data_IF_405977831587
#
_entry.id   IF_405977831587
#
_cell.length_a   1.000
_cell.length_b   1.000
_cell.length_c   1.000
_cell.angle_alpha   90.00
_cell.angle_beta   90.00
_cell.angle_gamma   90.00
#
_symmetry.space_group_name_H-M   'P 1'
#
loop_
_entity.id
_entity.type
_entity.pdbx_description
1 polymer ?
#
# COMPACT_ATOMS: atom_id res chain seq x y z
N UNK A 1 -28.30 -10.55 21.99
CA UNK A 1 -29.43 -10.27 23.05
C UNK A 1 -29.26 -12.39 23.32
N UNK A 2 -28.76 -11.43 24.65
CA UNK A 2 -28.32 -12.84 25.61
C UNK A 2 -29.82 -13.20 26.36
N UNK A 3 -30.61 -13.96 25.62
CA UNK A 3 -31.87 -14.80 26.55
C UNK A 3 -30.90 -16.35 27.19
N UNK A 4 -30.56 -15.32 28.49
CA UNK A 4 -29.87 -16.65 28.96
C UNK A 4 -29.99 -16.38 30.52
N UNK A 5 -29.97 -15.01 30.60
CA UNK A 5 -29.90 -14.39 32.30
C UNK A 5 -30.67 -14.67 33.13
N UNK A 6 -31.71 -15.50 33.30
CA UNK A 6 -33.11 -15.25 34.01
C UNK A 6 -33.23 -15.93 34.95
N UNK A 7 -31.89 -16.92 35.05
CA UNK A 7 -31.77 -17.97 36.63
C UNK A 7 -30.34 -18.07 36.81
N UNK A 8 -29.64 -17.06 37.12
CA UNK A 8 -28.84 -16.51 37.37
C UNK A 8 -27.97 -15.93 39.18
N UNK A 9 -27.50 -16.61 39.99
CA UNK A 9 -27.40 -15.94 41.44
C UNK A 9 -26.85 -14.48 40.93
N UNK A 10 -27.73 -13.49 41.87
CA UNK A 10 -27.34 -12.06 41.65
C UNK A 10 -25.78 -11.77 41.13
N UNK A 11 -25.29 -12.20 42.42
CA UNK A 11 -23.86 -12.09 42.31
C UNK A 11 -22.85 -12.55 41.49
N UNK A 12 -23.79 -13.71 40.60
CA UNK A 12 -22.92 -14.08 39.52
C UNK A 12 -23.32 -12.68 38.07
N UNK A 13 -24.77 -12.22 38.26
CA UNK A 13 -24.80 -10.74 36.98
C UNK A 13 -23.79 -9.88 37.84
N UNK A 14 -23.60 -9.83 38.58
CA UNK A 14 -22.86 -8.54 39.09
C UNK A 14 -21.43 -8.95 38.76
N UNK A 15 -20.97 -9.76 38.52
CA UNK A 15 -19.60 -10.05 38.47
C UNK A 15 -19.41 -9.58 36.60
N UNK A 16 -20.43 -10.34 35.88
CA UNK A 16 -20.59 -10.53 34.88
C UNK A 16 -20.71 -9.07 34.50
N UNK A 17 -21.60 -8.04 34.72
CA UNK A 17 -21.37 -6.84 34.60
C UNK A 17 -20.17 -5.79 34.59
N UNK A 18 -19.66 -6.38 35.99
CA UNK A 18 -18.10 -5.41 36.14
C UNK A 18 -17.31 -5.82 34.87
N UNK A 19 -17.10 -7.66 34.49
CA UNK A 19 -16.54 -7.93 33.94
C UNK A 19 -16.61 -6.79 32.48
N UNK A 20 -17.59 -6.71 32.02
CA UNK A 20 -18.39 -6.20 30.51
C UNK A 20 -18.15 -4.87 30.67
N UNK A 21 -17.67 -4.15 31.79
CA UNK A 21 -17.58 -2.46 31.98
C UNK A 21 -15.98 -2.59 31.82
N UNK A 22 -15.23 -3.40 32.85
CA UNK A 22 -13.96 -2.94 33.14
C UNK A 22 -13.06 -3.76 32.64
N UNK A 23 -12.96 -5.27 31.86
CA UNK A 23 -12.73 -6.14 31.42
C UNK A 23 -12.49 -6.32 30.20
N UNK A 24 -13.61 -6.54 29.22
CA UNK A 24 -14.32 -6.59 28.15
C UNK A 24 -14.02 -5.71 27.24
N UNK A 25 -14.40 -6.07 26.15
CA UNK A 25 -14.41 -5.52 24.83
C UNK A 25 -15.83 -4.98 24.26
N UNK A 26 -15.76 -3.05 23.90
CA UNK A 26 -16.78 -2.72 24.04
C UNK A 26 -17.43 -3.44 22.70
N UNK A 27 -17.20 -3.69 21.89
CA UNK A 27 -18.25 -4.35 20.75
C UNK A 27 -18.93 -5.96 21.40
N UNK A 28 -18.69 -6.33 22.40
CA UNK A 28 -19.58 -7.32 23.27
C UNK A 28 -18.70 -8.89 22.51
N UNK A 29 -17.47 -8.44 22.28
CA UNK A 29 -16.53 -9.93 22.29
C UNK A 29 -16.21 -10.23 23.68
N UNK A 30 -16.06 -11.66 23.97
CA UNK A 30 -15.72 -11.90 25.15
C UNK A 30 -13.94 -12.03 24.96
N UNK A 31 -13.36 -10.72 24.81
CA UNK A 31 -11.58 -10.32 24.61
C UNK A 31 -11.37 -9.51 25.35
N UNK A 32 -10.41 -9.66 26.07
CA UNK A 32 -9.88 -8.75 27.00
C UNK A 32 -10.13 -6.97 26.35
N UNK A 33 -10.41 -6.39 26.62
CA UNK A 33 -10.05 -4.70 26.11
C UNK A 33 -8.84 -4.52 25.80
N UNK A 34 -7.74 -4.48 26.37
CA UNK A 34 -6.55 -4.28 26.27
C UNK A 34 -6.20 -5.10 24.29
N UNK A 35 -6.56 -6.43 24.64
CA UNK A 35 -6.38 -7.26 23.27
C UNK A 35 -6.96 -6.50 22.22
N UNK A 36 -8.54 -6.30 22.96
CA UNK A 36 -9.63 -5.46 21.64
C UNK A 36 -8.51 -4.21 20.57
N UNK A 37 -8.08 -3.25 21.98
CA UNK A 37 -7.30 -2.20 21.29
C UNK A 37 -5.91 -2.60 20.50
N UNK A 38 -4.94 -3.16 20.76
CA UNK A 38 -4.29 -3.68 20.40
C UNK A 38 -4.55 -4.23 18.76
N UNK A 39 -5.31 -5.00 18.66
CA UNK A 39 -6.20 -5.76 17.93
C UNK A 39 -6.58 -4.43 16.62
N UNK A 40 -7.11 -3.27 17.12
CA UNK A 40 -7.43 -2.33 16.10
C UNK A 40 -6.15 -1.72 15.70
N UNK A 41 -5.27 -1.82 17.07
CA UNK A 41 -3.75 -0.66 16.28
C UNK A 41 -3.25 -1.61 14.88
N UNK A 42 -2.85 -2.79 15.10
CA UNK A 42 -2.55 -3.76 14.44
C UNK A 42 -2.93 -3.98 12.60
N UNK A 43 -4.91 -3.96 13.02
CA UNK A 43 -5.10 -4.14 11.90
C UNK A 43 -5.04 -2.34 11.17
N UNK A 44 -5.46 -1.41 11.73
CA UNK A 44 -4.66 0.30 10.92
C UNK A 44 -3.58 -0.04 10.86
N UNK A 45 -2.59 -0.06 11.56
CA UNK A 45 -1.13 -0.46 10.38
C UNK A 45 -1.14 -1.06 9.72
N UNK A 46 -1.32 -2.66 9.49
CA UNK A 46 -1.86 -3.31 8.32
C UNK A 46 -2.65 -2.39 7.03
N UNK A 47 -3.41 -1.49 7.12
CA UNK A 47 -4.13 -1.32 6.21
C UNK A 47 -3.80 -0.29 5.71
N UNK A 48 -2.14 0.47 6.58
CA UNK A 48 -1.89 1.71 6.08
C UNK A 48 -0.27 1.01 5.18
N UNK A 49 0.03 -0.20 5.78
CA UNK A 49 1.13 -0.67 4.93
C UNK A 49 0.46 -1.41 3.31
N UNK A 50 -0.95 -1.66 3.47
CA UNK A 50 -1.60 -2.88 2.49
C UNK A 50 -1.76 -0.88 1.13
N UNK A 51 -2.01 0.30 1.84
CA UNK A 51 -2.22 1.42 1.15
C UNK A 51 -0.79 1.94 0.22
N UNK A 52 0.23 2.06 1.20
CA UNK A 52 1.62 2.09 0.61
C UNK A 52 2.13 0.94 -0.58
N UNK A 53 1.81 0.22 -0.57
CA UNK A 53 1.93 -0.90 -1.42
C UNK A 53 1.24 -0.94 -2.59
N UNK A 54 0.15 -0.50 -2.36
CA UNK A 54 -0.69 -0.19 -3.88
C UNK A 54 -0.56 1.15 -4.84
N UNK A 55 0.07 1.85 -3.61
CA UNK A 55 0.51 3.39 -3.97
C UNK A 55 1.69 3.07 -4.81
N UNK A 56 2.90 2.65 -4.22
CA UNK A 56 4.05 1.92 -4.75
C UNK A 56 4.02 1.37 -6.06
N UNK A 57 2.74 0.00 -6.05
CA UNK A 57 2.23 -0.65 -7.64
C UNK A 57 2.09 0.24 -8.72
N UNK A 58 0.96 1.27 -7.93
CA UNK A 58 0.67 2.27 -9.42
C UNK A 58 1.65 2.76 -9.88
N UNK A 59 2.21 3.61 -9.31
CA UNK A 59 4.09 4.08 -9.60
C UNK A 59 4.70 3.39 -10.86
N UNK A 60 4.82 1.70 -10.14
CA UNK A 60 5.16 0.77 -10.86
C UNK A 60 4.64 0.91 -11.83
N UNK A 61 3.40 0.79 -12.35
CA UNK A 61 3.14 0.40 -13.39
C UNK A 61 2.92 1.59 -14.52
N UNK A 62 2.81 3.06 -14.04
CA UNK A 62 2.58 4.08 -14.88
C UNK A 62 4.57 4.07 -15.15
N UNK A 63 5.41 3.72 -14.24
CA UNK A 63 6.91 3.71 -14.92
C UNK A 63 7.17 2.93 -15.95
N UNK A 64 6.05 1.46 -16.30
CA UNK A 64 6.40 0.64 -17.62
C UNK A 64 5.78 1.12 -18.81
N UNK A 65 4.11 1.87 -18.35
CA UNK A 65 3.51 2.25 -19.33
C UNK A 65 4.76 3.47 -20.14
N UNK A 66 5.39 4.40 -19.20
CA UNK A 66 6.26 4.99 -19.96
C UNK A 66 7.62 4.31 -20.32
N UNK A 67 8.14 3.75 -20.34
CA UNK A 67 8.89 3.00 -21.09
C UNK A 67 8.85 2.23 -22.09
N UNK A 68 7.56 1.12 -21.95
CA UNK A 68 6.62 1.04 -23.33
C UNK A 68 6.79 1.88 -24.32
N UNK A 69 5.60 3.28 -23.80
CA UNK A 69 5.40 4.20 -25.26
C UNK A 69 7.05 4.82 -25.42
N UNK A 70 7.84 4.88 -24.82
CA UNK A 70 9.28 5.24 -25.37
C UNK A 70 9.89 4.08 -26.03
N UNK A 71 9.60 2.83 -25.91
CA UNK A 71 10.10 1.92 -27.19
C UNK A 71 9.37 1.63 -27.98
N UNK A 72 8.08 2.37 -28.06
CA UNK A 72 7.41 1.73 -28.74
C UNK A 72 7.40 2.92 -29.92
N UNK A 73 7.63 4.78 -29.45
CA UNK A 73 8.26 5.70 -30.00
C UNK A 73 9.57 5.20 -30.74
N UNK A 74 10.27 4.75 -30.38
CA UNK A 74 11.79 4.42 -30.52
C UNK A 74 11.29 3.90 -32.21
N UNK A 75 10.91 2.39 -31.85
CA UNK A 75 10.59 0.94 -33.10
C UNK A 75 10.33 1.74 -34.08
N UNK A 76 9.11 2.43 -34.12
CA UNK A 76 8.10 3.57 -35.19
C UNK A 76 9.25 4.48 -35.86
N UNK A 77 10.04 5.07 -35.14
CA UNK A 77 11.22 5.89 -35.78
C UNK A 77 11.89 5.24 -36.58
N UNK A 78 12.52 3.97 -35.93
CA UNK A 78 13.35 3.07 -36.68
C UNK A 78 12.83 2.63 -37.72
N UNK A 79 11.19 2.06 -38.01
CA UNK A 79 10.66 2.07 -39.18
C UNK A 79 10.39 2.86 -40.35
N UNK A 80 10.30 4.22 -39.56
CA UNK A 80 9.48 4.91 -40.43
C UNK A 80 10.93 5.91 -40.95
N UNK A 81 11.68 5.92 -40.53
CA UNK A 81 13.70 6.20 -41.56
C UNK A 81 13.60 8.05 -41.27
N UNK A 82 12.86 8.31 -40.36
CA UNK A 82 12.44 9.71 -40.02
C UNK A 82 13.58 9.91 -38.86
N UNK A 83 14.59 10.70 -38.85
CA UNK A 83 15.93 11.01 -37.76
C UNK A 83 15.31 12.00 -37.18
N UNK A 84 13.82 12.83 -37.12
CA UNK A 84 13.87 13.75 -36.12
C UNK A 84 12.89 13.20 -35.04
N UNK A 85 13.20 12.44 -33.66
CA UNK A 85 12.61 11.97 -32.95
C UNK A 85 12.29 13.35 -32.02
N UNK A 86 12.82 14.22 -32.21
CA UNK A 86 12.35 15.75 -31.67
C UNK A 86 11.14 16.05 -32.36
N UNK A 87 10.77 15.86 -33.21
CA UNK A 87 9.10 16.51 -33.54
C UNK A 87 8.10 16.10 -33.21
N UNK A 88 8.04 14.82 -32.47
CA UNK A 88 6.88 13.67 -32.11
C UNK A 88 6.50 13.20 -31.17
N UNK A 89 7.07 14.23 -30.21
CA UNK A 89 6.91 14.17 -29.14
C UNK A 89 7.26 16.31 -28.22
N UNK A 90 6.45 16.71 -28.42
CA UNK A 90 6.66 17.84 -27.36
C UNK A 90 6.25 17.73 -26.10
N UNK A 91 6.08 16.86 -25.78
CA UNK A 91 6.04 16.26 -24.54
C UNK A 91 7.88 15.64 -23.82
N UNK A 92 8.41 14.84 -24.46
CA UNK A 92 9.71 14.60 -24.40
C UNK A 92 10.73 15.91 -23.99
N UNK A 93 10.35 17.23 -23.96
CA UNK A 93 10.76 17.83 -23.30
C UNK A 93 10.88 17.95 -21.81
N UNK A 94 11.03 16.52 -21.28
CA UNK A 94 11.16 16.25 -19.70
C UNK A 94 12.57 16.24 -20.10
N UNK A 95 13.46 16.53 -21.38
CA UNK A 95 15.16 16.73 -21.00
C UNK A 95 15.97 17.39 -19.93
N UNK A 96 15.03 17.92 -19.00
CA UNK A 96 15.81 18.65 -17.76
C UNK A 96 14.68 18.25 -16.29
N UNK A 97 13.65 17.10 -16.75
CA UNK A 97 13.26 17.12 -15.50
C UNK A 97 13.91 16.02 -14.83
N UNK A 98 13.69 15.85 -13.59
CA UNK A 98 14.35 14.71 -12.55
C UNK A 98 13.94 13.50 -12.86
N UNK A 99 12.65 13.39 -13.41
CA UNK A 99 12.31 12.18 -13.43
C UNK A 99 12.36 11.21 -14.72
N UNK A 100 12.94 11.92 -15.60
CA UNK A 100 13.42 11.14 -17.18
C UNK A 100 15.05 10.59 -16.49
N UNK A 101 15.98 11.43 -15.88
CA UNK A 101 16.93 10.85 -15.40
C UNK A 101 17.03 9.34 -14.27
N UNK A 102 15.94 9.77 -13.43
CA UNK A 102 15.83 8.56 -12.68
C UNK A 102 15.15 7.67 -13.69
N UNK A 103 14.30 7.10 -14.10
CA UNK A 103 13.69 6.40 -15.34
C UNK A 103 14.36 5.46 -15.95
N UNK A 104 15.43 6.24 -16.57
CA UNK A 104 17.15 5.62 -17.63
C UNK A 104 17.54 5.01 -16.20
N UNK A 105 18.06 5.91 -15.26
CA UNK A 105 19.07 5.08 -14.06
C UNK A 105 18.43 3.99 -13.70
N UNK A 106 17.00 4.04 -13.31
CA UNK A 106 16.25 2.62 -12.72
C UNK A 106 16.62 1.37 -13.95
N UNK A 107 15.81 1.97 -15.49
CA UNK A 107 16.16 0.93 -15.90
C UNK A 107 17.71 -0.08 -16.31
N UNK A 108 18.44 0.87 -16.26
CA UNK A 108 19.93 0.31 -15.70
C UNK A 108 20.32 -0.16 -15.03
N UNK A 109 19.24 -0.19 -13.92
CA UNK A 109 19.72 -0.94 -12.51
C UNK A 109 18.43 -1.89 -12.15
N UNK A 110 17.88 -2.07 -13.58
CA UNK A 110 16.72 -3.76 -13.20
C UNK A 110 17.95 -5.21 -13.40
N UNK A 111 18.91 -5.45 -12.99
CA UNK A 111 19.70 -6.01 -12.49
C UNK A 111 19.37 -5.94 -11.05
N UNK A 112 18.74 -6.66 -9.83
CA UNK A 112 18.79 -7.00 -9.21
C UNK A 112 18.39 -6.74 -7.84
N UNK A 113 18.58 -5.38 -7.16
CA UNK A 113 18.75 -4.99 -6.17
C UNK A 113 17.93 -3.90 -5.62
N UNK A 114 17.02 -3.14 -6.22
CA UNK A 114 16.60 -1.64 -5.66
C UNK A 114 15.18 -2.30 -4.85
N UNK A 115 14.66 -3.47 -5.01
CA UNK A 115 13.13 -3.84 -4.00
C UNK A 115 13.83 -4.10 -2.46
N UNK A 116 14.83 -4.72 -2.77
CA UNK A 116 15.59 -4.81 -0.62
C UNK A 116 15.73 -3.62 0.23
N UNK A 117 16.43 -2.61 -0.59
CA UNK A 117 16.53 -1.31 -0.15
C UNK A 117 15.92 -0.18 0.69
N UNK A 118 14.62 -0.54 0.13
CA UNK A 118 13.26 0.25 0.18
C UNK A 118 13.12 -0.82 1.40
N UNK A 119 12.61 -1.85 1.78
CA UNK A 119 12.01 -2.78 3.13
C UNK A 119 13.21 -2.00 4.09
N UNK A 120 14.19 -2.19 3.85
CA UNK A 120 15.18 -1.65 4.68
C UNK A 120 15.67 -0.27 5.76
N UNK A 121 14.48 0.38 5.40
CA UNK A 121 14.75 1.76 5.44
C UNK A 121 13.76 2.56 6.25
N UNK A 122 12.97 1.52 7.19
CA UNK A 122 12.03 1.86 8.30
C UNK A 122 12.62 0.45 9.60
#
# INVERSE_FOLDING_TARGET
>A
MMKGVQNLPADVIQVIDQLERHCLSPDGSLISKSAYYDLQLAREEMSRERLRYLEAMAIYCEAIAMVEEYQQAVSVANLGGIRDIQGFYPQLELKNAPQARVVRRWALLQHHSFMWLWFDLR
#
